data_IF_559106524152
#
_entry.id   IF_559106524152
#
_cell.length_a   1.000
_cell.length_b   1.000
_cell.length_c   1.000
_cell.angle_alpha   90.00
_cell.angle_beta   90.00
_cell.angle_gamma   90.00
#
_symmetry.space_group_name_H-M   'P 1'
#
loop_
_entity.id
_entity.type
_entity.pdbx_description
1 polymer ?
#
# COMPACT_ATOMS: atom_id res chain seq x y z
N UNK A 1 -1.33 -15.63 10.01
CA UNK A 1 -2.06 -14.21 9.51
C UNK A 1 -2.52 -14.26 10.79
N UNK A 2 -2.62 -14.65 11.88
CA UNK A 2 -3.33 -14.19 13.19
C UNK A 2 -4.72 -13.96 13.31
N UNK A 3 -4.84 -14.28 12.54
CA UNK A 3 -7.04 -13.70 12.21
C UNK A 3 -7.96 -14.59 12.87
N UNK A 4 -8.53 -13.83 13.93
CA UNK A 4 -10.05 -14.86 14.12
C UNK A 4 -10.77 -15.49 13.25
N UNK A 5 -11.49 -16.46 13.50
CA UNK A 5 -12.34 -17.47 12.79
C UNK A 5 -12.97 -16.81 11.64
N UNK A 6 -13.84 -15.80 12.05
CA UNK A 6 -14.84 -15.31 10.92
C UNK A 6 -14.10 -14.63 10.19
N UNK A 7 -12.85 -13.46 10.47
CA UNK A 7 -12.29 -12.84 9.41
C UNK A 7 -11.25 -14.28 8.75
N UNK A 8 -10.62 -15.23 9.04
CA UNK A 8 -10.21 -15.88 8.16
C UNK A 8 -11.39 -16.73 7.26
N UNK A 9 -12.37 -16.82 7.54
CA UNK A 9 -13.00 -17.77 6.37
C UNK A 9 -13.74 -16.80 5.48
N UNK A 10 -13.85 -15.52 6.26
CA UNK A 10 -14.43 -14.20 5.12
C UNK A 10 -13.02 -13.93 4.09
N UNK A 11 -11.64 -14.11 4.34
CA UNK A 11 -10.52 -13.72 3.60
C UNK A 11 -10.78 -15.35 2.76
N UNK A 12 -10.83 -16.09 3.70
CA UNK A 12 -11.23 -17.26 2.46
C UNK A 12 -12.22 -17.66 0.97
N UNK A 13 -13.68 -16.74 1.61
CA UNK A 13 -14.40 -16.66 0.48
C UNK A 13 -14.28 -15.52 -0.57
N UNK A 14 -13.32 -14.13 0.07
CA UNK A 14 -12.57 -13.37 -1.30
C UNK A 14 -12.05 -13.92 -2.02
N UNK A 15 -10.97 -14.71 -1.67
CA UNK A 15 -9.95 -15.78 -2.47
C UNK A 15 -10.74 -16.17 -3.39
N UNK A 16 -12.14 -17.22 -3.01
CA UNK A 16 -13.10 -18.55 -4.30
C UNK A 16 -13.64 -17.32 -4.74
N UNK A 17 -13.74 -16.06 -4.72
CA UNK A 17 -14.70 -15.07 -5.29
C UNK A 17 -13.89 -14.32 -6.34
N UNK A 18 -12.19 -14.33 -6.17
CA UNK A 18 -11.29 -13.67 -7.12
C UNK A 18 -11.51 -13.75 -8.15
N UNK A 19 -12.12 -12.64 -9.09
CA UNK A 19 -11.88 -13.06 -10.64
C UNK A 19 -11.81 -11.92 -11.20
N UNK A 20 -11.23 -12.20 -12.42
CA UNK A 20 -10.83 -11.15 -13.81
C UNK A 20 -12.24 -11.20 -15.13
N UNK A 21 -12.03 -10.29 -15.25
CA UNK A 21 -12.34 -8.77 -15.61
C UNK A 21 -12.50 -8.18 -14.45
N UNK A 22 -11.92 -7.63 -13.65
CA UNK A 22 -12.43 -6.25 -12.90
C UNK A 22 -13.15 -5.39 -13.58
N UNK A 23 -14.55 -4.98 -12.66
CA UNK A 23 -15.51 -4.40 -12.63
C UNK A 23 -16.76 -3.61 -12.10
N UNK A 24 -16.21 -2.35 -12.27
CA UNK A 24 -17.06 -1.39 -11.05
C UNK A 24 -18.27 -1.79 -10.14
N UNK A 25 -18.96 -3.53 -10.65
CA UNK A 25 -19.58 -4.46 -9.90
C UNK A 25 -19.22 -5.31 -8.91
N UNK A 26 -18.18 -5.74 -9.13
CA UNK A 26 -17.39 -6.40 -8.85
C UNK A 26 -16.32 -6.12 -8.04
N UNK A 27 -15.84 -4.96 -8.11
CA UNK A 27 -14.10 -4.23 -7.39
C UNK A 27 -14.28 -2.73 -7.75
N UNK A 28 -13.90 -2.10 -6.86
CA UNK A 28 -13.82 -0.64 -5.92
C UNK A 28 -11.81 -0.42 -6.00
N UNK A 29 -12.02 1.07 -6.55
CA UNK A 29 -10.74 1.81 -6.80
C UNK A 29 -9.85 1.61 -5.53
N UNK A 30 -9.09 0.87 -5.63
CA UNK A 30 -7.97 1.17 -4.57
C UNK A 30 -7.63 1.77 -2.99
N UNK A 31 -7.78 3.00 -3.58
CA UNK A 31 -8.02 4.49 -2.80
C UNK A 31 -9.15 4.72 -2.04
N UNK A 32 -10.26 4.47 -2.36
CA UNK A 32 -11.65 4.13 -1.71
C UNK A 32 -11.91 2.53 -1.24
N UNK A 33 -11.18 1.40 -1.96
CA UNK A 33 -11.34 0.65 -1.18
C UNK A 33 -10.80 0.25 0.14
N UNK A 34 -9.38 0.22 0.72
CA UNK A 34 -8.47 0.55 1.15
C UNK A 34 -8.75 1.43 2.57
N UNK A 35 -8.90 0.63 3.80
CA UNK A 35 -9.22 1.84 4.88
C UNK A 35 -8.20 1.11 6.43
N UNK A 36 -8.32 2.07 6.91
CA UNK A 36 -7.56 1.95 8.17
C UNK A 36 -6.72 3.69 8.87
N UNK A 37 -5.83 3.83 9.48
CA UNK A 37 -5.32 4.91 10.10
C UNK A 37 -4.85 5.85 8.92
N UNK A 38 -4.11 5.25 7.93
CA UNK A 38 -3.28 5.71 7.30
C UNK A 38 -3.91 6.56 5.90
N UNK A 39 -4.83 5.86 5.69
CA UNK A 39 -6.13 5.71 4.31
C UNK A 39 -7.74 7.08 4.76
N UNK A 40 -7.90 6.69 6.37
CA UNK A 40 -8.80 7.82 6.96
C UNK A 40 -7.94 9.10 6.89
N UNK A 41 -6.68 9.49 7.22
CA UNK A 41 -5.98 10.32 7.28
C UNK A 41 -5.62 10.91 5.58
N UNK A 42 -5.85 10.17 4.89
CA UNK A 42 -6.13 11.07 3.41
C UNK A 42 -6.92 11.45 2.89
N UNK A 43 -8.45 11.21 3.66
CA UNK A 43 -9.58 11.29 3.33
C UNK A 43 -10.15 11.47 1.93
N UNK A 44 -9.78 10.30 0.88
CA UNK A 44 -10.11 9.87 -0.32
C UNK A 44 -11.28 10.33 -0.76
N UNK A 45 -12.60 10.04 -0.12
CA UNK A 45 -13.68 10.76 -0.68
C UNK A 45 -13.78 12.17 -0.61
N UNK A 46 -13.40 13.42 0.30
CA UNK A 46 -12.86 14.80 0.28
C UNK A 46 -12.46 14.99 -1.04
N UNK A 47 -11.73 13.95 -1.59
CA UNK A 47 -10.91 14.81 -3.13
C UNK A 47 -11.31 15.19 -4.42
N UNK A 48 -11.34 16.24 -4.69
CA UNK A 48 -11.77 16.41 -6.36
C UNK A 48 -11.53 15.84 -6.91
N UNK A 49 -11.51 15.53 -7.85
CA UNK A 49 -11.10 15.29 -9.22
C UNK A 49 -9.37 15.53 -9.89
N UNK A 50 -9.89 16.62 -9.84
CA UNK A 50 -8.09 17.26 -10.03
C UNK A 50 -6.77 16.33 -8.97
N UNK A 51 -7.17 16.62 -7.27
CA UNK A 51 -6.70 16.07 -6.50
C UNK A 51 -7.19 14.30 -6.82
N UNK A 52 -7.94 13.55 -7.49
CA UNK A 52 -7.43 12.31 -7.77
C UNK A 52 -6.56 11.95 -8.37
N UNK A 53 -6.87 13.24 -10.40
CA UNK A 53 -5.84 13.15 -10.72
C UNK A 53 -4.24 13.11 -10.61
N UNK A 54 -4.18 14.37 -9.72
CA UNK A 54 -2.63 14.16 -9.49
C UNK A 54 -2.51 12.89 -8.44
N UNK A 55 -3.12 12.42 -7.72
CA UNK A 55 -2.78 11.16 -6.93
C UNK A 55 -2.59 10.26 -7.84
N UNK A 56 -3.44 10.03 -9.01
CA UNK A 56 -3.53 9.00 -9.86
C UNK A 56 -1.56 8.68 -10.46
N UNK A 57 -1.46 10.19 -10.70
CA UNK A 57 0.00 10.01 -11.17
C UNK A 57 0.93 9.76 -10.16
N UNK A 58 1.31 10.31 -9.16
CA UNK A 58 1.87 10.40 -7.71
C UNK A 58 2.27 9.58 -7.45
N UNK A 59 1.45 9.15 -6.43
CA UNK A 59 0.78 8.06 -5.45
C UNK A 59 0.86 6.84 -6.03
N UNK A 60 1.46 5.58 -5.37
CA UNK A 60 1.42 4.77 -5.21
C UNK A 60 0.74 3.98 -3.99
N UNK A 61 0.46 2.39 -4.01
CA UNK A 61 -0.34 1.92 -2.88
C UNK A 61 0.55 0.40 -3.29
N UNK A 62 1.42 0.06 -2.14
CA UNK A 62 1.99 -1.60 -2.18
C UNK A 62 0.85 -2.20 -1.58
N UNK A 63 1.08 -3.25 -1.80
CA UNK A 63 -0.09 -4.69 -1.72
C UNK A 63 0.56 -5.77 -1.86
N UNK A 64 0.46 -6.64 -1.00
CA UNK A 64 1.00 -7.99 -1.08
C UNK A 64 0.49 -8.68 -2.02
N UNK A 65 -0.98 -8.57 -2.60
CA UNK A 65 -1.58 -8.96 -3.72
C UNK A 65 -1.11 -8.66 -5.35
N UNK A 66 -1.48 -7.43 -4.77
CA UNK A 66 -1.62 -7.06 -6.34
C UNK A 66 0.21 -6.27 -6.18
N UNK A 67 1.14 -5.99 -5.70
CA UNK A 67 2.41 -5.62 -5.93
C UNK A 67 2.15 -4.12 -5.73
N UNK A 68 2.02 -3.48 -6.63
CA UNK A 68 1.47 -1.66 -6.65
C UNK A 68 0.64 -1.62 -7.38
N UNK A 69 -0.49 -0.65 -6.66
CA UNK A 69 -1.31 -0.22 -7.45
C UNK A 69 -1.72 1.50 -7.56
N UNK A 70 -2.08 1.94 -8.32
CA UNK A 70 -2.43 3.30 -8.37
C UNK A 70 -3.45 3.36 -7.81
N UNK A 71 -4.51 5.00 -6.93
CA UNK A 71 -5.12 4.90 -6.45
C UNK A 71 -6.71 4.56 -7.32
N UNK A 72 -6.81 4.95 -8.56
CA UNK A 72 -7.81 4.45 -9.12
C UNK A 72 -8.05 3.04 -9.85
N UNK A 73 -7.03 2.50 -9.34
CA UNK A 73 -6.82 0.69 -10.10
C UNK A 73 -8.02 -0.08 -9.32
N UNK A 74 -8.56 -0.49 -10.35
CA UNK A 74 -9.74 -1.59 -9.41
C UNK A 74 -9.02 -2.60 -9.00
N UNK A 75 -9.35 -2.95 -7.92
CA UNK A 75 -9.09 -4.37 -6.96
C UNK A 75 -10.50 -4.82 -6.27
N UNK A 76 -10.60 -5.86 -6.54
CA UNK A 76 -11.23 -7.04 -5.18
C UNK A 76 -10.77 -6.61 -4.07
N UNK A 77 -11.54 -7.00 -2.79
CA UNK A 77 -11.19 -7.15 -1.45
C UNK A 77 -10.44 -8.72 -1.46
N UNK A 78 -9.32 -8.05 -0.73
CA UNK A 78 -8.62 -9.83 -0.43
C UNK A 78 -7.53 -8.84 0.80
N UNK A 79 -6.74 -10.08 1.39
CA UNK A 79 -5.97 -9.35 3.06
C UNK A 79 -5.04 -10.66 2.46
N UNK A 80 -4.00 -9.93 2.41
CA UNK A 80 -2.30 -10.97 2.36
C UNK A 80 -1.78 -9.91 2.33
N UNK A 81 -1.07 -9.24 3.56
CA UNK A 81 0.00 -8.89 4.42
C UNK A 81 1.23 -8.81 3.46
N UNK A 82 1.94 -7.84 3.23
CA UNK A 82 3.70 -8.23 2.55
C UNK A 82 4.17 -9.16 3.63
N UNK A 83 4.33 -9.00 4.83
CA UNK A 83 4.84 -10.13 5.67
C UNK A 83 4.24 -11.51 5.55
N UNK A 84 3.52 -11.59 5.25
CA UNK A 84 3.02 -12.67 5.48
C UNK A 84 4.15 -14.05 4.43
N UNK A 85 4.17 -14.88 5.46
CA UNK A 85 4.68 -16.74 4.90
C UNK A 85 4.08 -17.47 4.01
N UNK A 86 4.20 -16.96 3.18
CA UNK A 86 3.51 -17.68 1.45
C UNK A 86 4.68 -18.37 0.33
N UNK A 87 4.56 -19.80 0.52
CA UNK A 87 5.29 -20.34 -0.39
C UNK A 87 4.78 -20.18 -1.95
N UNK A 88 5.91 -19.76 -2.73
CA UNK A 88 5.16 -19.95 -4.02
C UNK A 88 6.55 -19.98 -4.93
N UNK A 89 6.08 -20.61 -6.33
CA UNK A 89 7.10 -21.14 -7.17
C UNK A 89 8.18 -19.98 -7.46
N UNK A 90 7.91 -18.90 -7.22
CA UNK A 90 9.02 -18.16 -7.00
C UNK A 90 9.87 -18.03 -6.18
N UNK A 91 9.49 -18.38 -4.79
CA UNK A 91 10.31 -18.07 -3.57
C UNK A 91 9.44 -18.56 -2.50
N UNK A 92 10.16 -18.35 -1.50
CA UNK A 92 9.15 -18.76 0.12
C UNK A 92 8.57 -17.61 1.06
N UNK A 93 8.60 -16.40 0.21
CA UNK A 93 7.74 -15.33 0.43
C UNK A 93 7.47 -14.19 -0.36
N UNK A 94 6.43 -13.39 0.17
CA UNK A 94 5.89 -12.37 -0.55
C UNK A 94 7.23 -11.21 -1.63
N UNK A 95 8.24 -11.20 -0.83
CA UNK A 95 9.27 -10.29 -1.21
C UNK A 95 9.41 -10.75 -2.08
N UNK A 96 10.30 -12.47 -1.62
CA UNK A 96 10.92 -13.01 -3.17
C UNK A 96 9.93 -13.35 -4.52
N UNK A 97 8.71 -13.43 -4.16
CA UNK A 97 7.58 -13.47 -5.11
C UNK A 97 7.79 -12.45 -5.79
N UNK A 98 7.80 -10.94 -5.51
CA UNK A 98 7.43 -10.22 -6.28
C UNK A 98 8.96 -9.53 -6.73
N UNK A 99 9.87 -9.62 -5.99
CA UNK A 99 11.60 -9.35 -6.25
C UNK A 99 11.87 -7.99 -6.87
N UNK A 100 12.22 -7.73 -8.13
CA UNK A 100 12.68 -6.87 -9.05
C UNK A 100 10.96 -5.83 -9.26
N UNK A 101 10.13 -6.67 -9.10
CA UNK A 101 8.89 -6.26 -10.13
C UNK A 101 8.45 -4.93 -9.91
N UNK A 102 8.20 -4.73 -8.16
CA UNK A 102 8.13 -3.19 -7.61
C UNK A 102 8.59 -2.68 -8.24
N UNK A 103 10.01 -2.53 -8.14
CA UNK A 103 11.48 -1.59 -8.10
C UNK A 103 11.22 -1.24 -10.02
N UNK A 104 10.75 -1.86 -10.82
CA UNK A 104 11.13 -1.83 -12.13
C UNK A 104 9.75 -1.11 -12.69
N UNK A 105 8.40 -1.25 -11.28
CA UNK A 105 7.24 -0.51 -12.10
C UNK A 105 7.46 0.78 -11.07
N UNK A 106 7.99 0.91 -10.33
CA UNK A 106 8.40 2.01 -9.94
C UNK A 106 9.75 3.05 -10.74
N UNK A 107 10.68 2.35 -11.16
CA UNK A 107 11.04 2.50 -12.26
C UNK A 107 10.70 3.84 -13.41
N UNK A 108 9.96 3.11 -14.11
CA UNK A 108 8.72 2.99 -15.68
C UNK A 108 8.25 4.10 -15.52
N UNK A 109 7.76 4.74 -13.91
CA UNK A 109 7.07 6.01 -13.56
C UNK A 109 7.63 7.34 -13.49
N UNK A 110 9.14 6.75 -13.33
CA UNK A 110 10.18 8.32 -12.99
C UNK A 110 10.92 8.88 -14.39
N UNK A 111 10.33 10.51 -14.34
CA UNK A 111 11.05 11.09 -15.07
C UNK A 111 12.00 11.26 -15.27
N UNK A 112 13.03 10.90 -14.73
CA UNK A 112 14.54 11.39 -14.51
C UNK A 112 15.14 10.16 -13.28
N UNK A 113 16.46 10.33 -13.01
CA UNK A 113 17.24 9.66 -12.32
C UNK A 113 17.28 10.39 -10.93
N UNK A 114 16.50 11.66 -11.25
CA UNK A 114 16.77 12.67 -9.96
C UNK A 114 15.34 12.68 -9.59
N UNK A 115 14.56 11.89 -9.71
CA UNK A 115 13.13 11.96 -9.10
C UNK A 115 13.46 11.30 -7.82
N UNK A 116 12.47 11.74 -7.22
CA UNK A 116 11.88 11.69 -5.40
C UNK A 116 11.28 10.70 -4.98
N UNK A 117 11.58 9.62 -4.51
CA UNK A 117 10.13 8.41 -4.06
C UNK A 117 10.37 9.08 -2.40
N UNK A 118 8.85 9.61 -2.45
CA UNK A 118 8.48 10.00 -0.95
C UNK A 118 8.37 8.62 -0.09
N UNK A 119 8.91 7.81 0.38
CA UNK A 119 8.08 6.83 1.26
C UNK A 119 7.10 7.22 2.72
N UNK A 120 6.17 6.56 2.48
CA UNK A 120 5.49 7.44 3.82
C UNK A 120 4.70 5.25 3.85
N UNK A 121 5.27 4.88 3.80
CA UNK A 121 4.91 2.96 3.53
C UNK A 121 5.47 2.74 4.83
N UNK A 122 5.02 1.80 5.59
CA UNK A 122 5.43 1.05 6.81
C UNK A 122 6.73 -0.14 6.40
N UNK A 123 7.70 -0.09 6.89
CA UNK A 123 8.78 -0.52 6.46
C UNK A 123 8.67 -2.30 6.06
N UNK A 124 7.25 -2.78 6.54
CA UNK A 124 7.61 -4.10 6.42
C UNK A 124 6.78 -4.26 4.60
N UNK A 125 6.37 -3.05 3.79
CA UNK A 125 5.90 -3.02 3.03
C UNK A 125 6.85 -2.44 1.68
N UNK A 126 7.71 -1.21 2.61
CA UNK A 126 8.78 -0.73 2.01
C UNK A 126 10.17 -1.88 1.32
N UNK A 127 10.57 -2.66 2.25
CA UNK A 127 11.43 -3.99 2.14
C UNK A 127 10.59 -4.36 0.87
N UNK A 128 9.65 -4.44 -0.29
CA UNK A 128 9.57 -5.21 -1.27
C UNK A 128 9.86 -4.52 -2.34
N UNK A 129 10.20 -2.65 -2.46
CA UNK A 129 11.21 -2.60 -3.06
C UNK A 129 12.79 -2.24 -2.75
N UNK A 130 13.40 -2.73 -3.61
CA UNK A 130 14.78 -2.73 -4.30
C UNK A 130 15.72 -1.36 -4.26
N UNK A 131 15.88 -1.01 -3.16
CA UNK A 131 16.45 0.25 -2.86
C UNK A 131 17.89 0.45 -3.65
N UNK A 132 18.69 -0.43 -3.97
CA UNK A 132 19.43 -0.34 -4.64
C UNK A 132 19.80 -0.48 -6.40
N UNK A 133 18.60 -0.50 -6.65
CA UNK A 133 17.93 -0.37 -8.19
C UNK A 133 17.17 0.56 -8.54
N UNK A 134 16.53 1.17 -7.46
CA UNK A 134 15.67 2.36 -7.77
C UNK A 134 16.56 3.87 -8.39
N UNK A 135 15.82 4.09 -9.14
CA UNK A 135 16.18 5.32 -10.28
C UNK A 135 15.37 6.95 -9.33
N UNK A 136 15.57 6.80 -8.17
CA UNK A 136 15.11 7.51 -7.35
C UNK A 136 15.62 7.95 -6.15
N UNK A 137 15.75 9.37 -5.80
CA UNK A 137 16.21 9.60 -4.35
C UNK A 137 14.75 9.14 -2.97
N UNK A 138 15.20 8.73 -2.07
CA UNK A 138 14.32 8.07 -1.34
C UNK A 138 14.24 8.56 -0.08
N UNK A 139 12.93 9.45 -0.03
CA UNK A 139 12.68 10.49 1.34
C UNK A 139 11.81 9.79 2.03
N UNK A 140 12.08 9.53 3.39
CA UNK A 140 11.50 9.06 4.35
C UNK A 140 10.76 9.68 5.85
N UNK A 141 9.88 10.35 5.87
CA UNK A 141 9.59 11.09 6.81
C UNK A 141 9.37 10.42 7.96
N UNK A 142 9.71 11.06 9.32
CA UNK A 142 9.86 10.11 10.88
C UNK A 142 8.87 10.81 11.71
N UNK A 143 7.54 10.38 12.06
CA UNK A 143 6.40 11.17 12.89
C UNK A 143 6.87 10.83 13.96
N UNK A 144 7.00 11.93 14.83
CA UNK A 144 6.80 11.38 16.31
C UNK A 144 6.32 12.41 17.02
N UNK A 145 6.03 12.24 18.34
CA UNK A 145 4.82 12.53 19.77
C UNK A 145 5.63 13.26 20.43
N UNK A 146 5.57 14.01 21.05
CA UNK A 146 6.56 14.37 22.50
C UNK A 146 5.24 13.65 23.87
N UNK A 147 6.07 12.82 24.23
CA UNK A 147 5.38 12.31 25.56
C UNK A 147 6.55 12.24 26.88
N UNK A 148 6.10 13.06 27.83
CA UNK A 148 7.17 12.93 28.93
C UNK A 148 8.48 13.84 28.48
N UNK A 149 8.51 14.68 27.79
CA UNK A 149 9.84 15.41 27.51
C UNK A 149 10.45 15.03 26.31
N UNK A 150 9.77 13.70 26.00
CA UNK A 150 10.78 12.67 24.96
C UNK A 150 10.26 12.35 23.60
N UNK A 151 10.65 11.99 22.53
CA UNK A 151 9.91 12.14 21.11
C UNK A 151 9.93 10.71 21.06
N UNK A 152 8.82 10.05 20.22
CA UNK A 152 8.80 8.55 20.09
C UNK A 152 8.05 8.68 19.21
N UNK A 153 8.20 7.61 18.54
CA UNK A 153 7.71 7.48 16.85
C UNK A 153 6.26 6.94 17.22
N UNK A 154 5.11 7.69 16.29
CA UNK A 154 4.01 7.65 16.62
C UNK A 154 3.46 6.17 15.35
N UNK A 155 3.01 5.13 15.94
CA UNK A 155 3.15 4.11 14.88
C UNK A 155 1.28 4.14 14.17
N UNK A 156 0.41 5.04 14.69
CA UNK A 156 -1.24 4.90 14.11
C UNK A 156 -1.56 6.36 14.35
N UNK A 157 -1.78 6.98 13.67
CA UNK A 157 -2.70 8.54 13.72
C UNK A 157 -4.30 8.25 14.45
N UNK A 158 -4.23 7.55 15.27
CA UNK A 158 -5.60 7.73 16.36
C UNK A 158 -5.71 8.96 16.91
N UNK A 159 -6.06 9.76 16.07
CA UNK A 159 -6.49 11.09 16.86
C UNK A 159 -7.02 12.27 15.92
N UNK A 160 -8.29 11.56 15.47
CA UNK A 160 -9.09 13.35 15.42
C UNK A 160 -8.88 14.22 15.97
N UNK A 161 -8.39 15.43 15.79
CA UNK A 161 -8.67 16.66 16.41
C UNK A 161 -10.14 17.55 16.04
N UNK A 162 -11.06 16.97 17.09
CA UNK A 162 -12.31 17.80 16.79
C UNK A 162 -11.53 18.69 17.76
N UNK A 163 -11.64 19.82 16.50
CA UNK A 163 -11.43 21.48 17.22
C UNK A 163 -12.83 21.99 17.22
#
# INVERSE_FOLDING_TARGET
MGLSDKLGALNYERFQEWETPFTKSNSKQAILAFKGDVYQGLDAESLSETELSWAQKHVRILSGLYGILKPLDLMQAYRLEMGTKFATKRGENLYEFWNSIITDELNRNFSSDNSTLLNLASNEYFKSINVSELKANVISPVFMDKKNGKYKIISFFARKRED
#
